data_IF_068009998577
#
_entry.id   IF_068009998577
#
_cell.length_a   1.000
_cell.length_b   1.000
_cell.length_c   1.000
_cell.angle_alpha   90.00
_cell.angle_beta   90.00
_cell.angle_gamma   90.00
#
_symmetry.space_group_name_H-M   'P 1'
#
loop_
_entity.id
_entity.type
_entity.pdbx_description
1 polymer ?
#
# COMPACT_ATOMS: atom_id res chain seq x y z
N UNK A 1 10.89 9.96 -23.67
CA UNK A 1 10.27 10.54 -22.57
C UNK A 1 8.51 10.55 -22.64
N UNK A 2 8.12 11.32 -23.39
CA UNK A 2 6.45 11.68 -23.73
C UNK A 2 6.06 10.59 -23.62
N UNK A 3 6.20 9.38 -24.29
CA UNK A 3 5.47 8.12 -24.25
C UNK A 3 5.32 7.40 -23.06
N UNK A 4 6.45 7.10 -22.01
CA UNK A 4 6.16 6.99 -20.88
C UNK A 4 5.33 7.54 -19.98
N UNK A 5 5.27 9.05 -20.06
CA UNK A 5 4.78 10.29 -18.90
C UNK A 5 3.05 9.57 -19.19
N UNK A 6 2.54 10.04 -20.49
CA UNK A 6 1.40 9.97 -20.46
C UNK A 6 1.05 8.22 -20.26
N UNK A 7 1.83 7.53 -20.28
CA UNK A 7 0.83 5.90 -19.73
C UNK A 7 1.22 6.13 -18.29
N UNK A 8 1.85 6.69 -17.69
CA UNK A 8 1.78 7.20 -16.34
C UNK A 8 1.11 7.95 -15.57
N UNK A 9 0.53 9.12 -16.43
CA UNK A 9 -0.57 9.58 -15.88
C UNK A 9 -2.00 9.02 -16.26
N UNK A 10 -2.12 8.25 -17.54
CA UNK A 10 -3.32 7.59 -17.74
C UNK A 10 -3.53 6.99 -16.51
N UNK A 11 -2.56 5.94 -16.11
CA UNK A 11 -2.58 5.13 -14.94
C UNK A 11 -2.90 5.61 -13.27
N UNK A 12 -2.44 6.77 -13.15
CA UNK A 12 -2.81 7.70 -12.00
C UNK A 12 -4.09 8.29 -12.46
N UNK A 13 -4.27 8.31 -13.54
CA UNK A 13 -6.04 8.80 -13.89
C UNK A 13 -6.58 7.73 -13.29
N UNK A 14 -6.55 6.84 -14.14
CA UNK A 14 -7.28 5.25 -13.68
C UNK A 14 -7.50 5.22 -12.23
N UNK A 15 -6.21 5.13 -11.77
CA UNK A 15 -6.02 5.43 -10.49
C UNK A 15 -6.84 6.04 -9.47
N UNK A 16 -7.15 6.86 -9.53
CA UNK A 16 -7.92 8.15 -9.11
C UNK A 16 -9.32 8.00 -9.17
N UNK A 17 -9.95 7.47 -10.51
CA UNK A 17 -10.86 7.43 -10.54
C UNK A 17 -11.90 6.39 -10.02
N UNK A 18 -10.85 4.84 -10.11
CA UNK A 18 -11.45 3.88 -9.35
C UNK A 18 -11.23 4.25 -7.35
N UNK A 19 -10.68 4.87 -7.05
CA UNK A 19 -10.85 5.58 -5.81
C UNK A 19 -12.28 6.49 -5.20
N UNK A 20 -12.54 7.30 -6.25
CA UNK A 20 -13.46 8.19 -6.47
C UNK A 20 -14.80 7.10 -6.60
N UNK A 21 -14.83 5.88 -7.57
CA UNK A 21 -16.04 4.97 -7.89
C UNK A 21 -16.08 4.34 -6.65
N UNK A 22 -15.15 3.85 -6.21
CA UNK A 22 -14.68 2.73 -4.66
C UNK A 22 -16.06 3.48 -3.76
N UNK A 23 -15.40 4.76 -3.44
CA UNK A 23 -15.91 5.54 -2.15
C UNK A 23 -17.41 6.15 -2.26
N UNK A 24 -17.96 6.04 -3.67
CA UNK A 24 -19.30 6.75 -3.78
C UNK A 24 -20.33 5.12 -3.93
N UNK A 25 -19.52 3.99 -4.02
CA UNK A 25 -20.39 2.60 -3.91
C UNK A 25 -20.84 2.69 -2.07
N UNK A 26 -19.21 2.54 -1.69
CA UNK A 26 -19.09 2.54 -0.01
C UNK A 26 -20.31 3.21 0.58
N UNK A 27 -19.62 4.71 -0.12
CA UNK A 27 -21.06 5.85 0.75
C UNK A 27 -22.81 5.51 0.50
N UNK A 28 -22.88 5.09 -0.99
CA UNK A 28 -24.35 4.79 -1.42
C UNK A 28 -25.24 3.73 -0.70
N UNK A 29 -24.45 2.67 -1.08
CA UNK A 29 -24.22 1.21 -1.00
C UNK A 29 -24.29 0.49 1.21
N UNK A 30 -23.44 1.40 1.92
CA UNK A 30 -23.12 0.98 3.22
C UNK A 30 -23.73 2.08 3.95
N UNK A 31 -23.25 3.07 3.27
CA UNK A 31 -23.95 4.01 4.53
C UNK A 31 -22.89 4.75 5.33
N UNK A 32 -23.38 5.95 6.04
CA UNK A 32 -22.62 6.75 6.93
C UNK A 32 -20.87 5.92 7.78
N UNK A 33 -21.84 4.84 8.63
CA UNK A 33 -21.13 4.45 9.48
C UNK A 33 -20.11 3.48 8.76
N UNK A 34 -19.86 2.60 7.44
CA UNK A 34 -18.55 2.25 6.84
C UNK A 34 -17.80 3.75 5.90
N UNK A 35 -18.10 4.58 5.91
CA UNK A 35 -17.05 5.76 5.36
C UNK A 35 -16.54 5.95 6.27
N UNK A 36 -17.27 6.42 8.53
CA UNK A 36 -16.36 6.43 8.95
C UNK A 36 -15.07 4.97 9.81
N UNK A 37 -15.79 3.96 9.47
CA UNK A 37 -14.74 2.68 9.42
C UNK A 37 -13.56 3.13 8.02
N UNK A 38 -13.62 3.41 7.02
CA UNK A 38 -12.78 3.52 6.17
C UNK A 38 -11.52 4.91 6.56
N UNK A 39 -12.82 5.76 7.66
CA UNK A 39 -11.63 6.87 7.69
C UNK A 39 -10.77 6.64 8.68
N UNK A 40 -11.13 5.37 9.92
CA UNK A 40 -10.20 5.05 11.34
C UNK A 40 -9.04 3.85 10.33
N UNK A 41 -9.39 3.01 9.77
CA UNK A 41 -8.46 1.74 8.51
C UNK A 41 -7.27 2.92 7.79
N UNK A 42 -7.73 4.46 7.83
CA UNK A 42 -7.03 4.83 6.39
C UNK A 42 -5.20 4.96 7.30
N UNK A 43 -5.03 5.77 8.39
CA UNK A 43 -3.96 5.68 9.05
C UNK A 43 -2.91 4.13 9.02
N UNK A 44 -4.02 2.81 9.11
CA UNK A 44 -3.05 1.83 9.18
C UNK A 44 -2.74 1.41 7.28
N UNK A 45 -3.82 1.64 6.39
CA UNK A 45 -3.86 1.91 5.40
C UNK A 45 -2.45 2.03 5.08
N UNK A 46 -1.80 3.36 5.06
CA UNK A 46 -1.20 4.32 4.99
C UNK A 46 0.42 3.94 5.51
N UNK A 47 0.38 3.10 6.83
CA UNK A 47 1.76 2.46 6.62
C UNK A 47 1.67 1.08 6.26
N UNK A 48 0.88 0.89 6.10
CA UNK A 48 0.95 -0.50 4.78
C UNK A 48 1.79 0.13 3.84
N UNK A 49 1.49 0.87 2.89
CA UNK A 49 1.43 1.27 1.59
C UNK A 49 3.37 1.77 1.94
N UNK A 50 3.42 2.60 2.70
CA UNK A 50 4.53 2.89 3.29
C UNK A 50 5.65 2.71 3.19
N UNK A 51 5.58 1.34 3.99
CA UNK A 51 6.39 -0.25 3.64
C UNK A 51 7.04 -0.63 2.66
N UNK A 52 5.70 -0.81 1.86
CA UNK A 52 5.63 -1.43 0.91
C UNK A 52 6.84 -0.17 -0.60
N UNK A 53 6.40 0.59 -0.12
CA UNK A 53 7.08 1.73 -0.88
C UNK A 53 8.61 1.76 -0.16
N UNK A 54 8.93 1.84 1.08
CA UNK A 54 10.16 1.57 1.34
C UNK A 54 11.10 0.77 0.26
N UNK A 55 10.29 -0.38 0.27
CA UNK A 55 10.69 -1.70 0.18
C UNK A 55 11.17 -1.44 -1.59
N UNK A 56 10.12 -1.36 -2.28
CA UNK A 56 9.67 -1.36 -3.70
C UNK A 56 10.64 -0.26 -3.99
N UNK A 57 10.64 0.93 -3.67
CA UNK A 57 11.08 2.45 -4.07
C UNK A 57 12.57 2.28 -3.55
N UNK A 58 12.74 1.99 -2.50
CA UNK A 58 14.34 1.57 -2.02
C UNK A 58 15.33 0.69 -3.01
N UNK A 59 14.60 -0.58 -2.49
CA UNK A 59 15.39 -1.63 -3.87
C UNK A 59 15.10 -1.23 -5.13
N UNK A 60 14.55 -0.22 -6.03
CA UNK A 60 14.37 -0.12 -7.40
C UNK A 60 15.55 0.70 -7.41
N UNK A 61 16.05 1.61 -6.13
CA UNK A 61 17.11 2.63 -6.68
C UNK A 61 17.94 1.61 -6.66
N UNK A 62 18.10 1.14 -5.62
CA UNK A 62 19.70 0.33 -5.54
C UNK A 62 19.85 -0.64 -7.30
N UNK A 63 19.09 -0.86 -7.66
CA UNK A 63 18.86 -1.85 -8.69
C UNK A 63 19.50 -0.76 -9.53
N UNK A 64 18.89 0.18 -9.59
CA UNK A 64 18.97 1.34 -10.58
C UNK A 64 20.81 1.74 -10.72
N UNK A 65 21.30 1.94 -9.59
CA UNK A 65 22.31 2.70 -9.41
C UNK A 65 23.54 0.98 -9.88
N UNK A 66 23.15 0.09 -9.41
CA UNK A 66 23.98 -1.38 -9.95
C UNK A 66 24.23 -1.41 -11.55
N UNK A 67 22.31 -1.19 -11.93
CA UNK A 67 23.05 -1.34 -13.72
C UNK A 67 23.80 -0.31 -14.12
N UNK A 68 23.74 0.91 -13.34
CA UNK A 68 24.22 2.28 -13.63
C UNK A 68 26.09 2.14 -13.68
N UNK A 69 26.43 1.30 -12.56
CA UNK A 69 27.84 0.66 -12.34
C UNK A 69 28.21 -0.37 -13.39
N UNK A 70 27.31 -1.05 -14.23
CA UNK A 70 27.24 -2.53 -14.89
C UNK A 70 27.83 -3.46 -14.50
N UNK A 71 27.30 -3.61 -12.97
CA UNK A 71 27.84 -4.75 -12.03
C UNK A 71 25.72 -5.48 -12.05
N UNK A 72 25.50 -6.41 -13.30
CA UNK A 72 24.69 -7.38 -13.80
C UNK A 72 24.61 -7.94 -12.35
N UNK A 73 25.52 -8.98 -11.37
CA UNK A 73 25.38 -9.70 -11.10
C UNK A 73 24.64 -9.08 -9.16
N UNK A 74 25.37 -7.42 -9.07
CA UNK A 74 24.81 -6.62 -8.04
C UNK A 74 23.19 -6.49 -8.54
N UNK A 75 23.08 -6.32 -9.51
CA UNK A 75 22.22 -6.23 -9.76
C UNK A 75 20.31 -6.86 -9.85
N UNK A 76 21.32 -8.37 -9.93
CA UNK A 76 20.61 -9.20 -9.70
C UNK A 76 20.11 -10.24 -8.36
N UNK A 77 21.28 -9.72 -7.50
CA UNK A 77 21.26 -9.46 -5.99
C UNK A 77 20.23 -8.35 -5.40
N UNK A 78 20.45 -7.37 -5.40
CA UNK A 78 19.55 -6.49 -4.98
C UNK A 78 17.86 -7.12 -5.50
N UNK A 79 17.66 -7.58 -6.64
CA UNK A 79 16.18 -8.00 -6.95
C UNK A 79 15.75 -8.64 -6.02
N UNK A 80 16.50 -9.64 -6.45
CA UNK A 80 16.52 -11.11 -4.86
C UNK A 80 16.15 -10.49 -3.77
N UNK A 81 17.10 -9.60 -3.18
CA UNK A 81 16.95 -9.49 -2.00
C UNK A 81 15.36 -8.04 -1.28
N UNK A 82 15.09 -7.45 -2.74
CA UNK A 82 14.40 -6.32 -2.35
C UNK A 82 12.61 -7.69 -2.23
N UNK A 83 13.23 -8.46 -3.20
CA UNK A 83 11.72 -9.00 -3.34
C UNK A 83 11.89 -10.33 -2.21
N UNK A 84 12.66 -10.79 -1.52
CA UNK A 84 12.64 -11.58 -0.47
C UNK A 84 12.17 -10.65 0.71
N UNK A 85 13.01 -9.72 1.19
CA UNK A 85 12.39 -8.74 1.65
C UNK A 85 10.88 -8.17 1.69
N UNK A 86 10.49 -7.90 0.44
CA UNK A 86 8.83 -7.30 0.52
C UNK A 86 8.18 -8.93 0.93
N UNK A 87 8.39 -9.75 0.36
CA UNK A 87 7.43 -11.46 0.82
C UNK A 87 7.63 -10.90 2.49
N UNK A 88 8.96 -11.16 3.29
CA UNK A 88 9.18 -11.42 4.38
C UNK A 88 8.24 -10.37 5.06
N UNK A 89 8.45 -8.97 4.69
CA UNK A 89 8.00 -7.92 5.78
C UNK A 89 6.06 -8.24 5.38
N UNK A 90 5.72 -8.40 4.43
CA UNK A 90 4.15 -8.43 3.80
C UNK A 90 3.59 -9.79 4.68
N UNK A 91 4.34 -10.96 5.15
CA UNK A 91 3.60 -12.06 5.73
C UNK A 91 3.84 -11.16 6.73
N UNK A 92 5.16 -10.84 7.57
CA UNK A 92 5.18 -10.23 8.73
C UNK A 92 3.67 -9.26 9.56
N UNK A 93 3.32 -8.02 7.98
CA UNK A 93 2.33 -7.26 8.82
C UNK A 93 1.28 -8.53 8.51
N UNK A 94 1.12 -9.58 7.68
CA UNK A 94 -0.45 -9.80 7.54
C UNK A 94 -0.59 -10.55 9.03
N UNK A 95 0.22 -11.00 9.77
CA UNK A 95 0.02 -11.81 11.02
C UNK A 95 -0.01 -10.78 11.47
N UNK A 96 0.99 -9.85 12.03
CA UNK A 96 0.73 -8.65 12.94
C UNK A 96 -0.56 -7.86 12.81
N UNK A 97 -0.91 -7.73 12.00
CA UNK A 97 -2.28 -7.11 11.03
C UNK A 97 -3.60 -8.26 11.74
N UNK A 98 -3.59 -9.26 11.51
CA UNK A 98 -4.36 -10.30 11.98
C UNK A 98 -4.90 -10.51 13.64
N UNK A 99 -3.74 -9.83 14.35
CA UNK A 99 -3.35 -10.23 15.87
C UNK A 99 -3.59 -9.44 16.49
N UNK A 100 -3.12 -7.78 15.85
CA UNK A 100 -3.40 -6.79 16.95
C UNK A 100 -4.56 -5.52 15.95
N UNK A 101 -4.87 -6.00 14.79
CA UNK A 101 -6.14 -4.82 13.97
C UNK A 101 -7.14 -4.26 14.81
N UNK A 102 -8.15 -5.01 16.07
CA UNK A 102 -8.88 -4.72 16.73
C UNK A 102 -8.35 -3.83 17.73
N UNK A 103 -7.19 -4.14 18.11
CA UNK A 103 -6.73 -2.76 19.29
C UNK A 103 -5.75 -1.93 18.61
N UNK A 104 -5.55 -1.72 17.38
CA UNK A 104 -5.15 -0.93 16.54
C UNK A 104 -6.34 -0.17 16.13
N UNK A 105 -7.27 -0.27 15.41
CA UNK A 105 -8.48 0.05 15.10
C UNK A 105 -9.08 1.01 16.35
N UNK A 106 -9.19 0.27 17.70
CA UNK A 106 -9.61 1.04 18.84
C UNK A 106 -8.75 2.06 19.60
N UNK A 107 -7.38 2.23 18.92
CA UNK A 107 -6.52 3.15 19.45
C UNK A 107 -6.64 4.52 18.48
N UNK A 108 -6.99 4.32 17.19
CA UNK A 108 -7.37 5.03 16.30
C UNK A 108 -8.97 5.59 16.62
N UNK A 109 -9.91 4.85 17.36
CA UNK A 109 -10.98 5.80 17.60
C UNK A 109 -12.25 4.87 16.96
N UNK A 110 -12.26 3.62 16.46
CA UNK A 110 -12.95 2.34 16.60
C UNK A 110 -14.04 2.21 17.29
N UNK A 111 -14.92 2.54 17.41
CA UNK A 111 -16.26 2.65 18.42
C UNK A 111 -16.92 0.54 17.52
N UNK A 112 -17.48 -0.52 19.04
CA UNK A 112 -18.49 -1.48 18.33
C UNK A 112 -19.23 -1.55 16.85
N UNK A 113 -20.03 0.02 16.88
CA UNK A 113 -20.73 0.06 15.48
C UNK A 113 -19.80 0.16 14.29
N UNK A 114 -18.61 0.78 14.82
CA UNK A 114 -17.79 1.30 13.52
C UNK A 114 -16.43 -0.35 12.92
N UNK A 115 -16.26 -1.00 14.46
CA UNK A 115 -15.57 -2.17 14.50
C UNK A 115 -15.81 -3.01 13.32
N UNK A 116 -17.39 -3.15 13.08
CA UNK A 116 -17.75 -4.42 11.89
C UNK A 116 -17.57 -4.04 10.23
N UNK A 117 -16.90 -2.52 10.04
CA UNK A 117 -17.15 -1.62 9.21
C UNK A 117 -15.69 -1.41 9.05
N UNK A 118 -14.27 -1.58 9.75
CA UNK A 118 -13.08 -1.45 9.78
C UNK A 118 -11.97 -2.50 9.66
#
# INVERSE_FOLDING_TARGET
>A
MKKFSILAIVGMLVFALYNIVDRIFIGKGLGAYAMTGLSIYFPIFTIYIAIGMLIGQGGGSVLSIKLGEHDSDGAHKALGNTFTLFTISSIVLTILGNIYIDQILTIFGATENTLTYA
#
